data_IF_765672654090
#
_entry.id   IF_765672654090
#
_cell.length_a   1.000
_cell.length_b   1.000
_cell.length_c   1.000
_cell.angle_alpha   90.00
_cell.angle_beta   90.00
_cell.angle_gamma   90.00
#
_symmetry.space_group_name_H-M   'P 1'
#
loop_
_entity.id
_entity.type
_entity.pdbx_description
1 polymer ?
#
# COMPACT_ATOMS: atom_id res chain seq x y z
N UNK A 1 0.84 -15.29 3.38
CA UNK A 1 1.31 -13.81 2.85
C UNK A 1 2.54 -14.14 1.82
N UNK A 2 2.27 -13.19 0.56
CA UNK A 2 3.00 -12.86 -0.68
C UNK A 2 2.92 -11.77 -1.24
N UNK A 3 4.37 -11.21 -1.51
CA UNK A 3 4.78 -9.77 -2.06
C UNK A 3 5.30 -9.87 -3.02
N UNK A 4 5.03 -8.99 -3.56
CA UNK A 4 5.93 -8.97 -5.02
C UNK A 4 5.83 -7.01 -5.84
N UNK A 5 6.76 -6.31 -6.30
CA UNK A 5 6.91 -5.10 -6.93
C UNK A 5 6.75 -5.76 -8.14
N UNK A 6 5.93 -4.48 -8.76
CA UNK A 6 5.47 -4.30 -10.23
C UNK A 6 5.12 -2.61 -10.19
N UNK A 7 5.41 -1.81 -11.61
CA UNK A 7 5.37 -0.90 -11.68
C UNK A 7 5.48 0.20 -10.52
N UNK A 8 6.51 0.53 -9.71
CA UNK A 8 6.79 0.89 -8.88
C UNK A 8 6.20 1.05 -7.56
N UNK A 9 5.00 -0.23 -7.23
CA UNK A 9 4.38 -0.35 -6.25
C UNK A 9 4.89 -1.46 -5.66
N UNK A 10 4.87 -2.06 -4.66
CA UNK A 10 5.49 -3.08 -3.70
C UNK A 10 4.07 -3.64 -3.35
N UNK A 11 3.13 -4.59 -3.67
CA UNK A 11 1.94 -5.24 -3.42
C UNK A 11 2.32 -5.93 -2.40
N UNK A 12 1.66 -6.21 -1.31
CA UNK A 12 1.39 -7.31 -0.11
C UNK A 12 0.55 -7.94 0.00
N UNK A 13 -0.03 -9.43 -0.12
CA UNK A 13 -0.89 -10.03 -0.44
C UNK A 13 -1.41 -11.33 0.69
N UNK A 14 -2.68 -10.92 1.23
CA UNK A 14 -2.83 -11.79 2.36
C UNK A 14 -4.38 -11.42 3.02
N UNK A 15 -4.44 -11.82 4.51
CA UNK A 15 -5.99 -11.79 4.65
C UNK A 15 -5.33 -10.92 6.28
N UNK A 16 -5.44 -9.04 6.33
CA UNK A 16 -4.57 -8.64 7.39
C UNK A 16 -5.97 -8.23 8.15
N UNK A 17 -5.90 -8.09 9.62
CA UNK A 17 -6.27 -6.96 10.82
C UNK A 17 -5.05 -5.70 10.01
N UNK A 18 -5.54 -5.09 9.49
CA UNK A 18 -4.16 -3.58 9.45
C UNK A 18 -4.36 -2.65 10.06
N UNK A 19 -3.68 -1.81 10.57
CA UNK A 19 -3.45 -0.35 11.11
C UNK A 19 -2.70 0.32 10.02
N UNK A 20 -3.19 1.78 9.64
CA UNK A 20 -2.71 2.58 8.76
C UNK A 20 -2.60 3.80 8.93
N UNK A 21 -2.10 4.78 9.06
CA UNK A 21 -1.74 6.15 8.92
C UNK A 21 -1.83 6.60 7.43
N UNK A 22 -1.79 5.93 6.59
CA UNK A 22 -1.63 6.98 4.92
C UNK A 22 -3.02 7.01 4.79
N UNK A 23 -3.11 7.03 3.66
CA UNK A 23 -4.58 7.75 2.25
C UNK A 23 -5.86 6.85 2.64
N UNK A 24 -6.90 7.00 3.30
CA UNK A 24 -7.62 6.03 3.96
C UNK A 24 -7.65 5.43 5.04
N UNK A 25 -6.66 5.21 5.82
CA UNK A 25 -5.90 4.55 7.22
C UNK A 25 -7.22 4.61 8.30
N UNK A 26 -6.76 3.47 9.00
CA UNK A 26 -7.62 3.49 10.25
C UNK A 26 -6.82 2.11 10.35
N UNK A 27 -8.14 1.74 11.00
CA UNK A 27 -7.93 -0.21 11.85
C UNK A 27 -9.12 -1.02 10.90
N UNK A 28 -9.01 -1.79 10.02
CA UNK A 28 -10.05 -2.64 9.75
C UNK A 28 -9.58 -3.86 9.12
N UNK A 29 -10.38 -4.59 8.34
CA UNK A 29 -9.84 -5.76 8.07
C UNK A 29 -9.23 -5.57 5.64
N UNK A 30 -8.42 -6.39 5.22
CA UNK A 30 -7.73 -5.61 4.12
C UNK A 30 -7.26 -6.91 3.82
N UNK A 31 -7.34 -7.02 1.97
CA UNK A 31 -6.96 -8.28 1.65
C UNK A 31 -5.30 -7.76 0.98
N UNK A 32 -5.14 -6.58 1.01
CA UNK A 32 -3.62 -6.11 0.54
C UNK A 32 -3.57 -4.88 1.14
N UNK A 33 -1.99 -4.42 0.70
CA UNK A 33 -1.06 -3.41 1.24
C UNK A 33 -0.52 -2.84 -0.15
N UNK A 34 -0.69 -2.02 -0.43
CA UNK A 34 0.25 -1.09 -1.30
C UNK A 34 1.58 -0.40 -1.00
N UNK A 35 2.38 -0.20 -1.18
CA UNK A 35 3.33 0.88 -0.99
C UNK A 35 4.01 1.40 -2.54
N UNK A 36 3.69 2.53 -2.86
CA UNK A 36 3.44 3.17 -4.05
C UNK A 36 4.63 4.39 -4.14
N UNK A 37 5.67 4.14 -4.68
CA UNK A 37 6.64 5.35 -5.28
C UNK A 37 5.92 6.17 -6.15
N UNK A 38 6.08 7.57 -5.02
CA UNK A 38 5.26 9.03 -5.90
C UNK A 38 6.15 9.65 -6.61
N UNK A 39 5.94 9.73 -8.10
CA UNK A 39 6.49 10.52 -9.17
C UNK A 39 6.66 12.48 -8.61
N UNK A 40 7.61 12.64 -8.50
CA UNK A 40 8.09 14.41 -8.14
C UNK A 40 7.40 15.02 -8.49
N UNK A 41 6.48 14.90 -9.40
CA UNK A 41 5.40 15.98 -9.59
C UNK A 41 3.64 15.24 -9.25
N UNK A 42 3.49 14.80 -8.87
CA UNK A 42 2.33 14.41 -8.20
C UNK A 42 1.78 14.96 -7.21
N UNK A 43 0.93 16.54 -7.05
CA UNK A 43 -0.07 16.64 -6.40
C UNK A 43 -0.51 15.50 -5.21
N UNK A 44 -0.27 16.01 -4.13
CA UNK A 44 -0.93 15.66 -2.56
C UNK A 44 -2.60 15.25 -2.84
N UNK A 45 -2.85 16.49 -3.11
CA UNK A 45 -4.60 16.11 -3.63
C UNK A 45 -4.80 14.99 -4.37
N UNK A 46 -4.11 14.42 -5.24
CA UNK A 46 -4.32 13.96 -6.28
C UNK A 46 -3.48 11.99 -6.01
N UNK A 47 -3.56 12.15 -4.79
CA UNK A 47 -2.62 11.10 -3.70
C UNK A 47 -3.92 10.03 -4.08
N UNK A 48 -4.58 10.13 -3.03
CA UNK A 48 -6.03 8.93 -3.55
C UNK A 48 -6.47 8.64 -4.39
N UNK A 49 -6.51 9.40 -5.55
CA UNK A 49 -6.35 8.86 -6.86
C UNK A 49 -5.64 8.03 -7.40
N UNK A 50 -4.26 7.97 -7.11
CA UNK A 50 -3.03 7.20 -7.59
C UNK A 50 -3.55 6.11 -7.02
N UNK A 51 -3.74 6.00 -5.50
CA UNK A 51 -3.78 4.31 -5.29
C UNK A 51 -4.97 3.78 -5.85
N UNK A 52 -5.83 4.46 -5.86
CA UNK A 52 -6.95 3.67 -6.74
C UNK A 52 -7.23 3.21 -7.90
N UNK A 53 -5.81 4.16 -8.44
CA UNK A 53 -5.37 3.82 -9.72
C UNK A 53 -4.81 2.61 -10.07
N UNK A 54 -3.97 2.78 -9.31
CA UNK A 54 -3.17 1.51 -8.89
C UNK A 54 -3.47 0.15 -8.49
N UNK A 55 -4.16 0.41 -7.35
CA UNK A 55 -5.22 -0.84 -7.24
C UNK A 55 -6.07 -1.48 -8.20
N UNK A 56 -7.01 -0.62 -8.50
CA UNK A 56 -8.06 -1.02 -10.02
C UNK A 56 -7.03 -1.52 -11.11
N UNK A 57 -5.62 -1.24 -11.89
CA UNK A 57 -4.90 -1.52 -12.55
C UNK A 57 -4.36 -3.18 -12.30
N UNK A 58 -4.41 -3.04 -11.27
CA UNK A 58 -3.86 -4.61 -10.29
C UNK A 58 -5.10 -5.18 -10.00
N UNK A 59 -5.97 -4.87 -10.38
CA UNK A 59 -7.60 -6.03 -10.27
C UNK A 59 -7.99 -5.99 -8.80
N UNK A 60 -7.36 -5.09 -8.03
CA UNK A 60 -7.85 -5.32 -6.38
C UNK A 60 -8.75 -4.23 -6.43
N UNK A 61 -9.89 -4.79 -5.31
CA UNK A 61 -11.29 -4.16 -5.10
C UNK A 61 -10.81 -3.25 -3.79
N UNK A 62 -11.54 -2.44 -3.12
CA UNK A 62 -11.68 -1.41 -2.17
C UNK A 62 -11.31 -1.74 -1.13
N UNK A 63 -10.53 -3.05 -0.54
CA UNK A 63 -10.09 -3.79 0.40
C UNK A 63 -8.87 -3.64 0.60
N UNK A 64 -8.41 -2.62 0.48
CA UNK A 64 -7.13 -2.09 0.68
C UNK A 64 -6.57 -0.92 1.91
N UNK A 65 -5.42 -1.09 2.02
CA UNK A 65 -4.32 0.27 2.83
C UNK A 65 -3.28 0.54 1.62
N UNK A 66 -3.22 1.36 1.41
CA UNK A 66 -2.15 2.22 0.31
C UNK A 66 -1.25 3.52 1.41
N UNK A 67 0.21 2.86 1.03
CA UNK A 67 0.91 4.24 1.46
C UNK A 67 2.02 5.02 0.29
N UNK A 68 2.21 6.14 0.12
CA UNK A 68 2.99 6.60 -0.56
C UNK A 68 3.95 6.69 -0.26
N UNK A 69 5.13 6.72 -0.99
CA UNK A 69 6.80 6.79 -0.42
C UNK A 69 7.26 7.80 -1.39
N UNK A 70 8.45 8.29 -0.94
CA UNK A 70 9.43 9.11 -2.04
C UNK A 70 10.64 7.97 -2.61
N UNK A 71 10.92 7.33 -1.84
CA UNK A 71 11.74 5.84 -1.72
C UNK A 71 11.72 4.36 -2.78
N UNK A 72 11.99 4.68 -4.09
CA UNK A 72 11.61 3.18 -4.53
C UNK A 72 10.81 1.90 -4.24
N UNK A 73 10.01 1.92 -4.05
CA UNK A 73 9.32 0.61 -3.92
C UNK A 73 10.36 -0.93 -3.86
N UNK A 74 11.23 -0.71 -4.92
CA UNK A 74 12.68 -1.95 -5.27
C UNK A 74 13.21 -1.93 -4.05
N UNK A 75 13.40 -1.00 -2.75
CA UNK A 75 14.05 -0.50 -1.64
C UNK A 75 13.46 -0.80 -0.87
N UNK A 76 12.14 -1.31 -0.41
CA UNK A 76 10.99 -1.76 0.66
C UNK A 76 11.72 -3.11 0.89
N UNK A 77 11.95 -3.17 2.22
CA UNK A 77 11.99 -4.47 2.70
C UNK A 77 10.23 -4.65 3.38
N UNK A 78 9.90 -6.11 3.66
CA UNK A 78 8.87 -6.08 4.09
C UNK A 78 9.24 -7.33 5.50
N UNK A 79 8.79 -6.83 6.38
CA UNK A 79 9.24 -7.64 7.62
C UNK A 79 7.96 -8.30 8.99
N UNK A 80 8.59 -9.70 8.73
CA UNK A 80 7.19 -10.06 9.86
C UNK A 80 7.87 -9.87 11.03
N UNK A 81 7.41 -9.51 12.04
CA UNK A 81 7.36 -9.71 13.76
C UNK A 81 6.48 -9.94 13.99
N UNK A 82 6.61 -10.90 15.05
CA UNK A 82 5.05 -11.51 15.80
C UNK A 82 3.99 -10.82 16.37
N UNK A 83 3.60 -10.19 17.36
CA UNK A 83 2.53 -9.87 17.84
C UNK A 83 2.82 -8.05 18.16
N UNK A 84 2.31 -6.91 17.21
CA UNK A 84 2.13 -6.14 17.22
C UNK A 84 0.59 -5.34 18.91
N UNK A 85 0.89 -4.42 19.41
CA UNK A 85 -0.14 -4.29 20.29
C UNK A 85 -0.98 -3.01 19.51
N UNK A 86 -1.67 -2.30 19.51
CA UNK A 86 -1.78 -0.88 18.94
C UNK A 86 -2.95 -0.21 20.26
#
# INVERSE_FOLDING_TARGET
>A
MRYYTESDTLFVRGSFRAASTGINGGIRSVSTLLNHTLRPDCDAADAGKVLEIVAAGAGIGGDYFGLLTTVPASQACVLQYDFITV
#
